data_IF_275839788380
#
_entry.id   IF_275839788380
#
_cell.length_a   1.000
_cell.length_b   1.000
_cell.length_c   1.000
_cell.angle_alpha   90.00
_cell.angle_beta   90.00
_cell.angle_gamma   90.00
#
_symmetry.space_group_name_H-M   'P 1'
#
loop_
_entity.id
_entity.type
_entity.pdbx_description
1 polymer ?
#
# COMPACT_ATOMS: atom_id res chain seq x y z
N UNK A 1 14.85 19.21 12.89
CA UNK A 1 16.00 18.75 12.53
C UNK A 1 16.48 17.67 13.38
N UNK A 2 16.08 17.39 14.56
CA UNK A 2 16.47 16.71 15.60
C UNK A 2 16.24 15.40 15.19
N UNK A 3 14.91 15.36 14.54
CA UNK A 3 14.32 14.00 14.17
C UNK A 3 14.93 13.25 13.14
N UNK A 4 15.39 14.58 12.04
CA UNK A 4 15.83 14.31 11.19
C UNK A 4 17.36 13.19 11.47
N UNK A 5 17.60 13.99 12.12
CA UNK A 5 19.22 13.31 12.30
C UNK A 5 19.38 12.15 12.84
N UNK A 6 17.88 11.51 13.68
CA UNK A 6 17.93 10.26 14.49
C UNK A 6 17.38 9.40 13.59
N UNK A 7 16.65 9.80 12.47
CA UNK A 7 16.33 8.59 11.01
C UNK A 7 18.06 8.48 10.36
N UNK A 8 18.73 9.38 10.40
CA UNK A 8 19.92 9.21 9.47
C UNK A 8 20.58 8.43 10.33
N UNK A 9 21.04 8.61 12.08
CA UNK A 9 21.78 7.93 12.60
C UNK A 9 23.40 8.06 11.96
N UNK A 10 24.02 7.80 13.28
CA UNK A 10 25.55 8.01 13.07
C UNK A 10 25.91 7.39 11.96
N UNK A 11 26.46 8.09 11.11
CA UNK A 11 27.32 7.70 9.55
C UNK A 11 26.16 6.33 8.81
N UNK A 12 25.10 7.09 9.02
CA UNK A 12 23.64 6.92 7.88
C UNK A 12 23.58 5.31 8.61
N UNK A 13 23.25 5.07 10.40
CA UNK A 13 23.33 3.61 10.31
C UNK A 13 22.23 3.62 10.52
N UNK A 14 21.12 4.09 10.91
CA UNK A 14 19.50 4.06 10.82
C UNK A 14 18.71 3.96 9.44
N UNK A 15 19.49 5.15 8.55
CA UNK A 15 18.32 5.18 7.59
C UNK A 15 18.86 3.84 6.47
N UNK A 16 20.40 3.82 6.65
CA UNK A 16 20.51 2.12 5.97
C UNK A 16 19.47 1.09 6.52
N UNK A 17 19.12 0.95 7.39
CA UNK A 17 18.93 -0.34 8.10
C UNK A 17 17.29 -0.16 8.00
N UNK A 18 16.39 1.30 7.50
CA UNK A 18 14.88 1.40 6.90
C UNK A 18 15.47 0.93 5.69
N UNK A 19 16.09 1.58 4.72
CA UNK A 19 16.08 0.85 3.35
C UNK A 19 16.31 -0.54 3.52
N UNK A 20 17.18 -1.68 3.83
CA UNK A 20 17.04 -2.33 3.66
C UNK A 20 15.63 -3.40 4.13
N UNK A 21 15.63 -3.09 5.52
CA UNK A 21 14.21 -3.73 5.93
C UNK A 21 13.08 -3.42 5.07
N UNK A 22 12.74 -1.85 4.74
CA UNK A 22 11.27 -2.15 3.40
C UNK A 22 11.84 -1.89 2.26
N UNK A 23 13.18 -2.08 1.98
CA UNK A 23 13.64 -2.05 0.01
C UNK A 23 12.92 -0.48 -0.53
N UNK A 24 12.88 -0.06 0.18
CA UNK A 24 12.97 1.48 -0.32
C UNK A 24 13.91 2.54 -0.22
N UNK A 25 14.20 3.26 -0.94
CA UNK A 25 14.81 4.98 -0.99
C UNK A 25 14.65 5.67 -0.14
N UNK A 26 15.74 6.37 0.62
CA UNK A 26 15.02 7.39 1.86
C UNK A 26 15.87 8.65 1.16
N UNK A 27 15.18 9.55 1.10
CA UNK A 27 15.94 11.09 -0.21
C UNK A 27 15.78 12.32 1.23
N UNK A 28 16.58 12.16 1.93
CA UNK A 28 16.77 13.67 2.79
C UNK A 28 17.44 14.31 2.22
N UNK A 29 17.00 16.12 2.06
CA UNK A 29 17.11 17.31 1.55
C UNK A 29 16.77 18.45 2.69
N UNK A 30 17.18 19.30 1.77
CA UNK A 30 16.78 20.57 2.06
C UNK A 30 15.93 20.72 2.49
N UNK A 31 14.69 20.56 2.51
CA UNK A 31 13.74 20.63 2.69
C UNK A 31 13.32 20.23 4.54
N UNK A 32 12.72 21.60 5.48
CA UNK A 32 12.70 21.61 6.37
C UNK A 32 11.15 19.86 6.79
N UNK A 33 11.82 19.33 7.75
CA UNK A 33 11.01 18.63 8.61
C UNK A 33 10.29 17.32 7.41
N UNK A 34 10.74 17.24 5.99
CA UNK A 34 10.69 16.63 5.06
C UNK A 34 11.44 15.14 4.81
N UNK A 35 11.01 14.06 4.15
CA UNK A 35 11.68 12.95 3.59
C UNK A 35 10.86 12.20 3.37
N UNK A 36 11.77 12.07 2.03
CA UNK A 36 10.76 11.21 0.74
C UNK A 36 11.10 10.27 0.84
N UNK A 37 10.29 9.27 0.44
CA UNK A 37 10.00 7.73 0.30
C UNK A 37 10.00 7.41 -1.21
N UNK A 38 11.13 7.05 -1.73
CA UNK A 38 11.23 6.55 -3.16
C UNK A 38 10.74 4.97 -3.18
N UNK A 39 10.32 4.48 -3.90
CA UNK A 39 10.25 2.95 -4.45
C UNK A 39 8.92 2.89 -5.61
N UNK A 40 9.05 1.74 -6.54
CA UNK A 40 8.43 1.44 -7.62
C UNK A 40 7.34 0.86 -6.96
N UNK A 41 7.45 -0.46 -5.70
CA UNK A 41 6.25 -0.52 -5.57
C UNK A 41 5.47 0.05 -4.46
N UNK A 42 4.57 0.80 -4.49
CA UNK A 42 3.46 1.25 -3.66
C UNK A 42 3.08 0.84 -2.30
N UNK A 43 3.07 -0.48 -2.28
CA UNK A 43 2.97 -1.23 -0.92
C UNK A 43 4.29 -1.38 -0.42
N UNK A 44 5.52 -1.38 -0.80
CA UNK A 44 6.35 -0.61 0.07
C UNK A 44 6.83 0.62 0.75
N UNK A 45 6.69 1.82 0.03
CA UNK A 45 5.94 3.23 -0.07
C UNK A 45 5.20 3.31 1.32
N UNK A 46 4.27 2.58 1.42
CA UNK A 46 3.26 2.62 2.82
C UNK A 46 3.81 2.09 4.03
N UNK A 47 4.35 1.09 3.64
CA UNK A 47 4.84 0.00 5.01
C UNK A 47 6.28 0.80 5.30
N UNK A 48 7.15 1.42 4.78
CA UNK A 48 7.91 2.66 5.01
C UNK A 48 6.97 4.04 5.96
N UNK A 49 6.74 4.18 4.40
CA UNK A 49 5.47 5.75 5.78
C UNK A 49 5.25 5.20 7.19
N UNK A 50 4.40 3.95 7.36
CA UNK A 50 3.76 4.15 8.47
C UNK A 50 4.82 2.97 9.52
N UNK A 51 5.80 2.54 8.83
CA UNK A 51 6.72 2.19 10.20
C UNK A 51 7.75 3.79 10.82
N UNK A 52 8.39 4.64 9.92
CA UNK A 52 8.83 5.63 9.86
C UNK A 52 7.93 6.57 11.15
N UNK A 53 6.24 6.67 10.57
CA UNK A 53 5.48 7.44 11.39
C UNK A 53 5.49 7.03 12.62
N UNK A 54 5.21 5.78 12.89
CA UNK A 54 5.72 4.76 14.31
C UNK A 54 6.97 5.15 15.15
N UNK A 55 8.04 4.70 14.37
CA UNK A 55 9.04 5.43 15.16
C UNK A 55 9.52 6.73 15.52
N UNK A 56 9.12 7.83 14.56
CA UNK A 56 9.06 9.30 15.01
C UNK A 56 7.99 9.62 15.66
N UNK A 57 6.69 9.14 16.28
CA UNK A 57 6.87 8.75 17.68
C UNK A 57 7.16 8.44 18.56
N UNK A 58 7.40 7.17 18.95
CA UNK A 58 8.15 6.24 19.59
C UNK A 58 9.80 7.22 20.03
N UNK A 59 9.79 8.23 18.91
CA UNK A 59 11.47 8.99 19.06
C UNK A 59 12.75 8.16 19.45
N UNK A 60 12.41 6.62 19.90
CA UNK A 60 14.08 6.00 19.29
C UNK A 60 13.96 4.97 18.39
N UNK A 61 14.77 5.60 17.67
CA UNK A 61 15.53 5.08 16.58
C UNK A 61 17.01 4.30 16.25
N UNK A 62 16.53 2.61 16.33
CA UNK A 62 17.92 2.06 16.45
C UNK A 62 18.08 0.53 15.45
N UNK A 63 18.22 -0.07 14.64
CA UNK A 63 18.31 -0.90 13.84
C UNK A 63 17.08 -2.14 14.38
N UNK A 64 17.50 -2.60 15.81
CA UNK A 64 16.56 -3.80 16.19
C UNK A 64 15.09 -3.29 16.38
N UNK A 65 14.71 -2.12 16.73
CA UNK A 65 13.58 -1.40 16.65
C UNK A 65 13.01 -0.87 15.56
N UNK A 66 13.71 -0.64 14.48
CA UNK A 66 13.75 -0.24 13.00
C UNK A 66 12.74 -1.55 12.47
N UNK A 67 13.72 -2.67 12.77
CA UNK A 67 13.40 -4.11 11.84
C UNK A 67 12.09 -4.63 12.41
N UNK A 68 11.87 -4.15 13.68
CA UNK A 68 10.66 -4.66 14.20
C UNK A 68 9.46 -3.76 14.02
N UNK A 69 9.57 -2.68 14.15
CA UNK A 69 8.55 -2.00 13.33
C UNK A 69 8.00 -1.94 11.89
N UNK A 70 8.95 -1.99 11.37
CA UNK A 70 8.74 -2.43 9.76
C UNK A 70 7.75 -4.09 9.74
N UNK A 71 8.68 -5.24 10.46
CA UNK A 71 7.38 -6.14 10.14
C UNK A 71 6.30 -6.29 10.67
N UNK A 72 5.66 -5.16 11.78
CA UNK A 72 4.62 -4.71 12.22
C UNK A 72 3.76 -4.06 11.01
N UNK A 73 4.22 -2.70 10.50
CA UNK A 73 4.21 -2.14 9.64
C UNK A 73 3.26 -3.21 8.15
N UNK A 74 4.41 -4.44 8.11
CA UNK A 74 4.09 -4.70 6.99
C UNK A 74 2.57 -5.82 7.76
N UNK A 75 2.45 -6.32 8.16
CA UNK A 75 1.29 -6.95 9.06
C UNK A 75 -0.13 -6.09 8.88
N UNK A 76 0.00 -4.69 9.46
CA UNK A 76 -0.72 -3.66 9.14
C UNK A 76 -1.37 -3.60 7.92
N UNK A 77 -0.46 -3.28 7.45
CA UNK A 77 -0.41 -3.11 5.37
C UNK A 77 -1.53 -4.08 4.46
N UNK A 78 -0.88 -5.73 5.21
CA UNK A 78 -1.26 -7.23 4.35
C UNK A 78 -2.70 -7.41 4.99
N UNK A 79 -2.81 -6.81 6.35
CA UNK A 79 -3.93 -7.16 6.68
C UNK A 79 -5.18 -6.07 6.12
N UNK A 80 -5.11 -4.77 6.18
CA UNK A 80 -5.47 -3.93 5.04
C UNK A 80 -5.87 -4.07 3.71
N UNK A 81 -4.70 -4.92 2.74
CA UNK A 81 -4.53 -5.77 1.27
C UNK A 81 -5.92 -6.52 1.81
N UNK A 82 -5.92 -7.38 2.64
CA UNK A 82 -6.93 -8.63 2.62
C UNK A 82 -8.65 -7.98 2.80
N UNK A 83 -8.41 -7.26 3.75
CA UNK A 83 -9.88 -6.34 3.90
C UNK A 83 -10.28 -5.99 2.80
N UNK A 84 -9.59 -4.54 1.82
CA UNK A 84 -9.87 -4.32 0.61
C UNK A 84 -9.87 -5.38 0.02
N UNK A 85 -9.65 -6.57 -0.59
CA UNK A 85 -10.21 -7.47 -1.31
C UNK A 85 -11.47 -8.31 -1.20
N UNK A 86 -11.62 -8.52 0.02
CA UNK A 86 -12.60 -9.04 0.49
C UNK A 86 -13.63 -7.90 0.30
N UNK A 87 -14.06 -6.64 0.63
CA UNK A 87 -15.02 -5.33 0.40
C UNK A 87 -15.02 -5.40 -0.89
N UNK A 88 -14.17 -5.22 -1.91
CA UNK A 88 -14.30 -4.95 -3.53
C UNK A 88 -15.35 -6.43 -3.98
N UNK A 89 -15.18 -7.44 -3.43
CA UNK A 89 -15.73 -8.56 -3.99
C UNK A 89 -17.73 -8.78 -3.50
N UNK A 90 -17.26 -8.36 -2.15
CA UNK A 90 -18.68 -8.09 -1.52
C UNK A 90 -19.46 -6.70 -2.55
N UNK A 91 -19.06 -5.98 -2.48
CA UNK A 91 -19.29 -4.42 -3.11
C UNK A 91 -19.96 -4.84 -5.03
N UNK A 92 -18.79 -4.98 -5.66
CA UNK A 92 -19.04 -5.85 -6.61
C UNK A 92 -20.08 -7.15 -6.99
N UNK A 93 -19.97 -7.99 -5.78
CA UNK A 93 -20.88 -8.91 -6.17
C UNK A 93 -20.34 -10.28 -6.97
N UNK A 94 -18.81 -10.61 -7.10
CA UNK A 94 -17.86 -11.04 -7.52
C UNK A 94 -17.38 -12.21 -6.31
N UNK A 95 -18.20 -12.88 -5.38
CA UNK A 95 -17.50 -13.43 -4.53
C UNK A 95 -17.21 -15.01 -4.91
N UNK A 96 -16.19 -15.68 -4.15
CA UNK A 96 -16.02 -17.10 -4.88
C UNK A 96 -14.45 -17.27 -5.55
N UNK A 97 -13.60 -15.97 -5.72
CA UNK A 97 -12.32 -15.82 -6.49
C UNK A 97 -11.30 -16.48 -5.43
N UNK A 98 -10.48 -16.76 -5.90
CA UNK A 98 -9.27 -17.40 -5.20
C UNK A 98 -8.47 -16.49 -4.35
N UNK A 99 -8.39 -16.33 -3.18
CA UNK A 99 -7.64 -15.69 -2.25
C UNK A 99 -6.54 -15.01 -2.65
N UNK A 100 -5.59 -15.43 -3.83
CA UNK A 100 -4.57 -14.71 -4.45
C UNK A 100 -5.51 -13.76 -4.95
N UNK A 101 -6.48 -14.15 -5.70
CA UNK A 101 -6.39 -12.86 -6.72
C UNK A 101 -7.09 -11.80 -5.88
N UNK A 102 -8.08 -12.08 -4.51
CA UNK A 102 -8.18 -10.92 -3.34
C UNK A 102 -7.08 -10.20 -2.78
N UNK A 103 -6.34 -10.51 -2.45
CA UNK A 103 -5.33 -9.97 -2.58
C UNK A 103 -4.52 -9.34 -3.64
N UNK A 104 -4.50 -9.53 -4.59
CA UNK A 104 -4.16 -8.92 -6.11
C UNK A 104 -5.24 -7.57 -6.00
N UNK A 105 -6.44 -7.73 -5.47
CA UNK A 105 -7.55 -6.75 -5.92
C UNK A 105 -7.45 -5.29 -4.90
N UNK A 106 -6.91 -6.26 -3.52
CA UNK A 106 -6.48 -5.56 -2.49
C UNK A 106 -5.44 -4.36 -2.02
N UNK A 107 -4.27 -5.16 -2.98
CA UNK A 107 -3.06 -4.35 -3.46
C UNK A 107 -3.07 -3.18 -4.23
N UNK A 108 -4.40 -2.67 -5.08
CA UNK A 108 -4.46 -2.15 -5.59
C UNK A 108 -5.39 -0.39 -4.65
N UNK A 109 -5.29 -0.47 -3.62
CA UNK A 109 -5.47 0.61 -2.57
C UNK A 109 -4.33 1.33 -2.68
N UNK A 110 -3.42 0.84 -2.57
CA UNK A 110 -1.87 1.76 -2.86
C UNK A 110 -1.19 2.10 -4.20
N UNK A 111 -2.05 1.81 -5.08
CA UNK A 111 -1.72 2.25 -6.63
C UNK A 111 -2.49 3.17 -7.09
N UNK A 112 -1.92 4.17 -7.84
CA UNK A 112 -2.76 5.61 -8.16
C UNK A 112 -1.59 5.51 -9.66
N UNK A 113 -2.73 5.80 -10.84
CA UNK A 113 -2.53 6.17 -12.20
C UNK A 113 -3.42 6.98 -12.47
N UNK A 114 -3.09 8.15 -13.20
CA UNK A 114 -3.48 9.45 -13.76
C UNK A 114 -4.67 9.86 -12.68
N UNK A 115 -3.79 10.09 -11.57
CA UNK A 115 -4.59 10.98 -10.28
C UNK A 115 -5.51 10.10 -9.39
N UNK A 116 -5.96 9.01 -10.46
CA UNK A 116 -6.84 8.14 -9.76
C UNK A 116 -6.20 6.59 -9.08
N UNK A 117 -7.31 6.18 -8.35
CA UNK A 117 -6.82 5.23 -7.45
C UNK A 117 -7.21 3.56 -7.73
N UNK A 118 -6.67 2.67 -8.25
CA UNK A 118 -6.89 1.66 -9.28
C UNK A 118 -7.52 0.69 -8.70
N UNK A 119 -7.92 0.77 -7.27
CA UNK A 119 -8.83 0.00 -6.71
C UNK A 119 -10.23 0.50 -6.66
N UNK A 120 -10.57 1.72 -6.40
CA UNK A 120 -11.89 2.31 -7.02
C UNK A 120 -12.07 2.36 -8.67
N UNK A 121 -11.02 2.70 -9.03
CA UNK A 121 -11.36 2.54 -10.80
C UNK A 121 -11.84 0.91 -11.13
N UNK A 122 -11.03 0.13 -10.43
CA UNK A 122 -11.25 -1.76 -10.79
C UNK A 122 -12.81 -1.69 -10.58
N UNK A 123 -13.41 -1.36 -9.24
CA UNK A 123 -14.34 -1.54 -8.88
C UNK A 123 -15.68 -0.78 -9.16
N UNK A 124 -15.48 0.26 -10.21
CA UNK A 124 -16.21 1.13 -11.26
C UNK A 124 -16.23 0.32 -12.59
N UNK A 125 -15.09 -0.12 -13.10
CA UNK A 125 -14.94 -1.04 -14.14
C UNK A 125 -16.41 -2.19 -13.73
N UNK A 126 -16.41 -3.15 -13.39
CA UNK A 126 -17.08 -3.95 -13.07
C UNK A 126 -18.49 -3.14 -12.77
N UNK A 127 -18.39 -2.70 -12.00
CA UNK A 127 -19.92 -1.90 -12.23
C UNK A 127 -20.89 -1.69 -13.70
N UNK A 128 -19.41 -1.04 -14.29
CA UNK A 128 -20.12 -0.74 -15.79
C UNK A 128 -20.09 -1.62 -16.74
N UNK A 129 -19.40 -2.74 -16.50
CA UNK A 129 -19.72 -3.81 -17.21
C UNK A 129 -20.87 -4.45 -17.20
N UNK A 130 -21.34 -4.51 -15.33
CA UNK A 130 -22.38 -5.27 -15.33
C UNK A 130 -23.66 -4.87 -15.73
N UNK A 131 -23.69 -3.66 -15.95
CA UNK A 131 -24.94 -2.21 -16.77
C UNK A 131 -24.59 -2.74 -17.97
N UNK A 132 -23.98 -2.34 -18.79
CA UNK A 132 -24.20 -2.89 -19.79
C UNK A 132 -23.98 -3.84 -20.72
N UNK A 133 -23.70 -5.05 -19.89
CA UNK A 133 -24.02 -6.63 -19.82
C UNK A 133 -25.54 -6.77 -20.01
N UNK A 134 -26.27 -5.98 -18.94
CA UNK A 134 -27.99 -6.05 -18.85
C UNK A 134 -28.19 -5.43 -19.71
N UNK A 135 -28.17 -4.40 -20.41
CA UNK A 135 -28.65 -3.40 -21.16
C UNK A 135 -28.22 -4.80 -23.00
N UNK A 136 -27.20 -5.31 -22.72
CA UNK A 136 -26.92 -5.86 -24.45
C UNK A 136 -27.70 -7.52 -24.22
N UNK A 137 -28.24 -7.59 -23.11
CA UNK A 137 -28.69 -8.85 -22.57
C UNK A 137 -27.37 -10.19 -22.86
N UNK A 138 -26.62 -9.14 -22.32
CA UNK A 138 -25.31 -10.64 -22.02
C UNK A 138 -25.05 -11.07 -20.41
N UNK A 139 -24.06 -11.83 -20.88
CA UNK A 139 -24.24 -12.42 -19.45
C UNK A 139 -23.27 -11.75 -18.29
N UNK A 140 -24.47 -10.94 -17.15
CA UNK A 140 -23.49 -9.71 -16.40
C UNK A 140 -22.76 -10.39 -15.54
N UNK A 141 -22.82 -12.01 -15.24
CA UNK A 141 -21.81 -12.15 -14.03
C UNK A 141 -20.41 -11.95 -14.80
N UNK A 142 -20.17 -12.51 -16.09
CA UNK A 142 -19.00 -13.03 -16.45
C UNK A 142 -18.25 -11.77 -16.67
N UNK A 143 -19.35 -10.56 -17.36
CA UNK A 143 -18.66 -9.01 -17.86
C UNK A 143 -18.58 -8.29 -16.44
N UNK A 144 -18.94 -8.72 -15.24
CA UNK A 144 -18.66 -7.95 -14.06
C UNK A 144 -17.45 -8.64 -13.33
N UNK A 145 -17.31 -9.74 -13.64
CA UNK A 145 -15.96 -10.68 -13.30
C UNK A 145 -14.78 -10.04 -13.80
N UNK A 146 -14.91 -9.58 -15.50
CA UNK A 146 -14.03 -9.24 -16.02
C UNK A 146 -13.86 -7.90 -16.34
N UNK A 147 -14.51 -7.15 -15.91
CA UNK A 147 -13.98 -4.97 -15.48
C UNK A 147 -13.52 -5.29 -14.01
#
# INVERSE_FOLDING_TARGET
DEMKGRIIGRQGRNIRAIEQATGVDLVVDDTPEAILISSFDPVRREVARIALSKLVADGRIHPARIEKEVERAQQEVDHVILEAGEQALIETNTQGLHREIQKLIGRLKYRTSYGQNQYYHAMETAYLAAVIASELHADVKTARMGG
#
